data_IF_291294732674
#
_entry.id   IF_291294732674
#
_cell.length_a   1.000
_cell.length_b   1.000
_cell.length_c   1.000
_cell.angle_alpha   90.00
_cell.angle_beta   90.00
_cell.angle_gamma   90.00
#
_symmetry.space_group_name_H-M   'P 1'
#
loop_
_entity.id
_entity.type
_entity.pdbx_description
1 polymer ?
#
# COMPACT_ATOMS: atom_id res chain seq x y z
N UNK A 1 -14.45 -4.17 -1.05
CA UNK A 1 -13.36 -3.82 -0.21
C UNK A 1 -13.01 -2.72 0.28
N UNK A 2 -12.27 -2.39 1.59
CA UNK A 2 -12.38 -1.12 2.13
C UNK A 2 -10.58 -0.82 1.82
N UNK A 3 -10.92 0.75 1.41
CA UNK A 3 -9.68 1.08 0.29
C UNK A 3 -9.07 1.41 1.85
N UNK A 4 -8.31 0.24 1.66
CA UNK A 4 -6.85 0.62 2.84
C UNK A 4 -6.12 1.76 2.92
N UNK A 5 -6.58 2.96 3.15
CA UNK A 5 -6.11 3.97 3.68
C UNK A 5 -4.32 3.88 3.80
N UNK A 6 -3.37 4.84 2.46
CA UNK A 6 -2.16 4.32 2.65
C UNK A 6 -1.32 4.54 4.28
N UNK A 7 -2.00 5.44 5.16
CA UNK A 7 -1.09 5.59 6.50
C UNK A 7 -1.83 4.25 6.63
N UNK A 8 -2.88 3.82 6.69
CA UNK A 8 -2.65 1.67 7.37
C UNK A 8 -1.86 1.11 6.80
N UNK A 9 -1.65 1.20 5.72
CA UNK A 9 -0.67 0.29 5.17
C UNK A 9 0.99 0.19 5.56
N UNK A 10 0.98 1.67 6.26
CA UNK A 10 2.11 1.90 6.26
C UNK A 10 2.31 1.32 8.09
N UNK A 11 1.30 1.59 9.10
CA UNK A 11 1.17 0.56 9.91
C UNK A 11 1.21 -0.96 9.87
N UNK A 12 0.66 -1.16 9.08
CA UNK A 12 0.53 -2.85 8.95
C UNK A 12 2.11 -3.45 8.28
N UNK A 13 2.81 -2.64 7.62
CA UNK A 13 4.23 -2.94 7.80
C UNK A 13 5.21 -3.31 8.83
N UNK A 14 4.74 -2.44 10.13
CA UNK A 14 5.41 -3.16 11.20
C UNK A 14 4.87 -4.49 12.14
N UNK A 15 3.60 -4.97 10.97
CA UNK A 15 2.72 -5.75 11.62
C UNK A 15 3.95 -7.19 11.65
N UNK A 16 3.96 -8.21 12.93
CA UNK A 16 4.85 -9.63 13.28
C UNK A 16 4.15 -10.73 11.92
N UNK A 17 3.01 -10.40 11.60
CA UNK A 17 2.29 -11.40 10.51
C UNK A 17 2.95 -11.02 9.10
N UNK A 18 3.36 -12.09 8.65
CA UNK A 18 4.22 -12.32 6.89
C UNK A 18 2.93 -11.64 5.95
N UNK A 19 1.74 -12.28 5.73
CA UNK A 19 0.69 -11.90 4.96
C UNK A 19 0.27 -10.73 5.04
N UNK A 20 -0.33 -9.69 6.30
CA UNK A 20 -0.21 -8.62 6.76
C UNK A 20 0.94 -7.77 5.84
N UNK A 21 1.92 -7.84 5.87
CA UNK A 21 3.28 -7.16 5.21
C UNK A 21 2.92 -7.25 3.97
N UNK A 22 2.50 -8.44 3.28
CA UNK A 22 2.68 -8.50 2.16
C UNK A 22 1.70 -7.57 1.23
N UNK A 23 0.06 -8.00 2.27
CA UNK A 23 -0.41 -7.23 1.61
C UNK A 23 -0.27 -5.26 1.45
N UNK A 24 0.21 -4.85 2.85
CA UNK A 24 0.66 -3.39 3.12
C UNK A 24 1.82 -2.94 1.63
N UNK A 25 2.60 -3.85 1.47
CA UNK A 25 3.56 -3.83 0.63
C UNK A 25 2.98 -3.60 -1.32
N UNK A 26 1.79 -4.65 -1.04
CA UNK A 26 0.97 -4.35 -2.45
C UNK A 26 0.31 -2.60 -2.69
N UNK A 27 -0.44 -2.49 -1.40
CA UNK A 27 -1.14 -1.31 -1.57
C UNK A 27 -0.07 -0.01 -1.68
N UNK A 28 1.21 0.15 -1.10
CA UNK A 28 2.00 0.99 -0.95
C UNK A 28 2.70 1.03 -2.49
N UNK A 29 3.25 -0.10 -3.36
CA UNK A 29 3.39 0.03 -4.46
C UNK A 29 2.23 0.15 -5.51
N UNK A 30 1.20 0.09 -5.34
CA UNK A 30 0.03 0.21 -5.84
C UNK A 30 -0.29 1.73 -6.18
N UNK A 31 0.10 2.42 -5.11
CA UNK A 31 -0.18 3.80 -4.55
C UNK A 31 0.97 4.39 -5.57
N UNK A 32 2.07 4.29 -5.38
CA UNK A 32 3.15 4.60 -6.15
C UNK A 32 3.26 4.50 -7.32
N UNK A 33 3.05 3.28 -8.31
CA UNK A 33 2.70 3.15 -9.38
C UNK A 33 1.42 4.17 -9.81
N UNK A 34 0.14 4.55 -9.55
CA UNK A 34 -1.18 5.19 -9.99
C UNK A 34 -0.27 6.48 -9.78
N UNK A 35 0.31 7.19 -8.51
CA UNK A 35 1.28 8.27 -8.34
C UNK A 35 1.83 8.58 -9.80
N UNK A 36 2.64 7.56 -10.11
CA UNK A 36 3.75 7.78 -11.44
C UNK A 36 2.41 8.24 -12.83
N UNK A 37 1.73 7.28 -12.51
CA UNK A 37 0.90 7.32 -14.02
C UNK A 37 0.19 8.49 -14.04
N UNK A 38 -0.22 9.29 -13.41
CA UNK A 38 -1.43 10.19 -12.45
C UNK A 38 -0.30 11.52 -13.47
N UNK A 39 1.32 11.51 -13.11
CA UNK A 39 2.05 12.58 -13.33
C UNK A 39 2.62 12.63 -14.80
N UNK A 40 2.18 11.59 -15.75
CA UNK A 40 2.77 10.89 -17.11
C UNK A 40 1.82 11.34 -17.77
N UNK A 41 0.20 11.85 -17.61
CA UNK A 41 -0.67 12.55 -18.55
C UNK A 41 -0.98 14.08 -18.12
#
# INVERSE_FOLDING_TARGET
MEKQDLSSAYRLLKSPNIKTRKRALKIIKEVKTQKRRTNLD
#
